data_IF_776592276084
#
_entry.id   IF_776592276084
#
_cell.length_a   1.000
_cell.length_b   1.000
_cell.length_c   1.000
_cell.angle_alpha   90.00
_cell.angle_beta   90.00
_cell.angle_gamma   90.00
#
_symmetry.space_group_name_H-M   'P 1'
#
loop_
_entity.id
_entity.type
_entity.pdbx_description
1 polymer ?
#
# COMPACT_ATOMS: atom_id res chain seq x y z
N UNK A 1 -18.36 19.49 29.78
CA UNK A 1 -19.17 20.06 31.17
C UNK A 1 -19.41 18.40 31.16
N UNK A 2 -19.32 18.10 32.49
CA UNK A 2 -19.43 16.97 33.04
C UNK A 2 -18.26 15.84 32.95
N UNK A 3 -17.42 15.82 34.05
CA UNK A 3 -16.66 14.70 34.76
C UNK A 3 -17.02 13.29 34.22
N UNK A 4 -16.26 12.15 33.68
CA UNK A 4 -16.36 11.45 33.98
C UNK A 4 -15.20 10.25 34.51
N UNK A 5 -14.97 10.68 35.82
CA UNK A 5 -14.11 9.90 36.52
C UNK A 5 -14.39 8.34 36.70
N UNK A 6 -13.45 7.48 35.43
CA UNK A 6 -13.95 5.77 35.35
C UNK A 6 -12.68 5.39 36.13
N UNK A 7 -13.50 4.89 37.07
CA UNK A 7 -13.05 3.42 38.13
C UNK A 7 -12.18 2.86 37.48
N UNK A 8 -10.89 3.30 38.61
CA UNK A 8 -9.80 1.42 38.05
C UNK A 8 -10.57 0.24 38.95
N UNK A 9 -10.98 -0.81 37.90
CA UNK A 9 -10.99 -2.21 38.35
C UNK A 9 -9.97 -2.87 39.58
N UNK A 10 -10.44 -2.93 40.62
CA UNK A 10 -9.81 -3.75 41.77
C UNK A 10 -9.51 -5.31 40.85
N UNK A 11 -7.93 -5.42 41.36
CA UNK A 11 -7.17 -6.76 41.57
C UNK A 11 -7.87 -8.31 41.70
N UNK A 12 -8.49 -8.89 40.54
CA UNK A 12 -9.01 -9.72 40.71
C UNK A 12 -7.95 -10.95 41.03
N UNK A 13 -7.64 -11.77 42.17
CA UNK A 13 -6.28 -12.96 41.64
C UNK A 13 -6.59 -14.07 41.01
N UNK A 14 -6.03 -14.05 39.78
CA UNK A 14 -5.93 -15.33 39.26
C UNK A 14 -4.70 -16.18 39.42
N UNK A 15 -5.48 -17.37 39.38
CA UNK A 15 -4.78 -18.27 40.07
C UNK A 15 -2.91 -18.75 38.79
N UNK A 16 -1.93 -17.99 39.71
CA UNK A 16 -0.63 -18.84 38.98
C UNK A 16 -0.51 -20.09 38.56
N UNK A 17 -0.43 -20.43 37.51
CA UNK A 17 0.10 -21.85 36.92
C UNK A 17 1.10 -21.64 37.34
N UNK A 18 2.20 -22.49 37.60
CA UNK A 18 3.32 -22.68 37.77
C UNK A 18 4.26 -23.09 36.06
N UNK A 19 4.53 -22.00 35.61
CA UNK A 19 5.43 -22.17 34.44
C UNK A 19 6.67 -21.66 34.62
N UNK A 20 7.99 -22.32 34.47
CA UNK A 20 9.25 -21.83 34.56
C UNK A 20 9.58 -20.29 34.56
N UNK A 21 10.19 -19.83 35.42
CA UNK A 21 10.92 -18.16 34.92
C UNK A 21 11.84 -18.11 33.61
N UNK A 22 11.44 -17.42 32.82
CA UNK A 22 12.44 -17.32 31.54
C UNK A 22 14.16 -17.20 31.97
N UNK A 23 14.57 -17.51 31.40
CA UNK A 23 16.01 -17.12 31.73
C UNK A 23 16.49 -16.04 31.70
N UNK A 24 16.71 -15.06 32.84
CA UNK A 24 17.53 -14.06 32.89
C UNK A 24 18.67 -13.75 31.82
N UNK A 25 18.49 -13.14 30.85
CA UNK A 25 19.24 -12.41 30.07
C UNK A 25 20.81 -11.80 30.10
N UNK A 26 21.87 -12.43 30.20
CA UNK A 26 22.93 -11.66 31.00
C UNK A 26 23.04 -10.18 30.51
N UNK A 27 23.56 -9.49 31.67
CA UNK A 27 23.57 -7.81 31.94
C UNK A 27 25.19 -7.66 30.76
N UNK A 28 25.43 -8.18 29.59
CA UNK A 28 26.13 -6.83 28.65
C UNK A 28 26.40 -6.86 27.52
N UNK A 29 25.40 -8.01 26.75
CA UNK A 29 25.44 -8.16 25.56
C UNK A 29 24.55 -6.87 24.37
N UNK A 30 24.88 -6.30 23.25
CA UNK A 30 24.48 -6.07 22.16
C UNK A 30 22.85 -5.43 22.00
N UNK A 31 22.21 -4.94 22.96
CA UNK A 31 20.42 -4.21 23.04
C UNK A 31 20.43 -3.80 21.66
N UNK A 32 21.48 -3.45 21.33
CA UNK A 32 21.23 -2.69 19.65
C UNK A 32 21.04 -3.35 18.84
N UNK A 33 21.66 -5.06 18.64
CA UNK A 33 21.34 -5.65 17.68
C UNK A 33 20.12 -6.69 17.81
N UNK A 34 19.13 -6.61 18.97
CA UNK A 34 18.07 -7.35 18.81
C UNK A 34 16.91 -6.72 19.12
N UNK A 35 16.90 -5.65 18.90
CA UNK A 35 15.75 -4.68 18.36
C UNK A 35 15.83 -4.07 16.74
N UNK A 36 17.08 -4.08 16.48
CA UNK A 36 17.18 -4.11 14.90
C UNK A 36 16.46 -5.34 14.46
N UNK A 37 16.77 -6.38 14.66
CA UNK A 37 16.70 -7.62 13.87
C UNK A 37 15.08 -7.75 13.99
N UNK A 38 14.55 -7.37 15.16
CA UNK A 38 13.28 -8.07 16.18
C UNK A 38 12.18 -6.96 15.13
N UNK A 39 12.59 -6.00 14.43
CA UNK A 39 11.90 -5.18 13.62
C UNK A 39 11.99 -4.57 12.29
N UNK A 40 13.32 -5.30 11.96
CA UNK A 40 13.99 -4.57 10.30
C UNK A 40 14.37 -3.29 10.41
N UNK A 41 14.73 -2.74 11.37
CA UNK A 41 14.67 -1.23 11.36
C UNK A 41 16.41 -1.15 10.64
N UNK A 42 16.40 0.24 10.02
CA UNK A 42 17.94 0.98 9.58
C UNK A 42 18.61 1.41 10.66
N UNK A 43 19.96 1.74 10.55
CA UNK A 43 21.13 2.73 11.01
C UNK A 43 20.39 3.94 11.29
N UNK A 44 19.39 4.83 10.47
CA UNK A 44 19.04 5.74 10.38
C UNK A 44 17.80 5.95 11.15
N UNK A 45 16.72 5.21 11.60
CA UNK A 45 15.87 4.84 12.17
C UNK A 45 16.38 4.59 13.45
N UNK A 46 17.25 4.09 13.77
CA UNK A 46 17.62 3.69 15.38
C UNK A 46 18.02 4.80 15.92
N UNK A 47 19.07 5.30 15.25
CA UNK A 47 19.41 7.08 15.81
C UNK A 47 18.17 8.18 16.14
N UNK A 48 17.45 8.02 15.31
CA UNK A 48 15.99 8.92 15.74
C UNK A 48 15.14 8.37 17.05
N UNK A 49 15.09 6.75 16.72
CA UNK A 49 14.31 6.37 18.13
C UNK A 49 15.23 6.51 19.65
N UNK A 50 17.17 6.74 19.40
CA UNK A 50 18.08 6.72 20.43
C UNK A 50 17.45 8.32 21.05
N UNK A 51 17.48 9.17 20.34
CA UNK A 51 16.76 10.27 20.52
C UNK A 51 15.93 10.84 21.15
N UNK A 52 14.82 10.04 20.64
CA UNK A 52 13.37 9.77 21.32
C UNK A 52 13.55 9.20 22.61
N UNK A 53 13.89 7.93 22.22
CA UNK A 53 13.95 7.01 23.65
C UNK A 53 14.45 7.77 25.35
N UNK A 54 15.80 8.86 24.34
CA UNK A 54 16.35 9.58 25.49
C UNK A 54 15.52 10.68 26.08
N UNK A 55 14.11 11.07 25.58
CA UNK A 55 13.62 12.07 26.39
C UNK A 55 12.06 11.43 26.82
N UNK A 56 12.31 9.96 26.93
CA UNK A 56 11.31 9.67 27.83
C UNK A 56 11.34 9.37 28.84
N UNK A 57 9.87 9.84 30.01
CA UNK A 57 9.94 8.91 31.16
C UNK A 57 10.14 7.71 31.04
N UNK A 58 9.74 6.89 32.33
CA UNK A 58 9.38 5.79 32.66
C UNK A 58 7.62 4.99 32.60
N UNK A 59 6.73 6.40 32.82
CA UNK A 59 5.32 6.52 32.84
C UNK A 59 5.33 6.66 31.42
N UNK A 60 5.53 7.18 30.77
CA UNK A 60 5.12 7.69 29.15
C UNK A 60 5.19 6.02 28.45
N UNK A 61 6.56 5.70 28.84
CA UNK A 61 7.15 4.06 28.05
C UNK A 61 6.14 3.52 28.52
N UNK A 62 5.70 2.97 29.71
CA UNK A 62 4.50 1.77 30.61
C UNK A 62 3.12 2.33 29.76
N UNK A 63 2.84 3.77 29.98
CA UNK A 63 1.85 3.93 28.83
C UNK A 63 1.44 3.33 27.19
N UNK A 64 2.49 4.13 26.84
CA UNK A 64 2.89 3.94 25.20
C UNK A 64 3.08 1.65 24.98
N UNK A 65 3.44 1.44 26.21
CA UNK A 65 3.56 0.27 25.58
C UNK A 65 2.04 -0.84 26.19
N UNK A 66 1.39 -0.02 27.17
CA UNK A 66 0.18 -0.68 27.51
C UNK A 66 -0.83 -0.60 26.19
N UNK A 67 -0.62 0.56 25.34
CA UNK A 67 -1.53 0.91 24.15
C UNK A 67 -1.36 -0.21 23.04
N UNK A 68 0.26 -0.20 22.93
CA UNK A 68 0.72 -0.48 22.00
C UNK A 68 0.34 -2.27 22.01
N UNK A 69 0.71 -3.02 23.57
CA UNK A 69 -0.03 -4.44 23.40
C UNK A 69 -1.58 -4.67 23.26
N UNK A 70 -2.21 -3.25 23.75
CA UNK A 70 -3.47 -3.57 23.77
C UNK A 70 -4.17 -3.42 21.82
N UNK A 71 -3.19 -2.78 20.92
CA UNK A 71 -3.99 -2.53 19.78
C UNK A 71 -3.41 -3.76 19.22
N UNK A 72 -2.19 -4.43 19.10
CA UNK A 72 -1.17 -5.69 18.58
C UNK A 72 -1.12 -6.66 19.10
N UNK A 73 -1.73 -7.18 20.43
CA UNK A 73 -1.81 -8.02 21.29
C UNK A 73 -2.22 -9.92 19.96
N UNK A 74 -3.26 -9.19 19.20
CA UNK A 74 -4.09 -10.46 18.25
C UNK A 74 -3.65 -9.80 16.74
N UNK A 75 -2.45 -9.18 16.40
CA UNK A 75 -2.27 -9.12 15.64
C UNK A 75 -1.27 -9.94 14.61
N UNK A 76 -1.20 -11.01 13.46
CA UNK A 76 -0.63 -12.04 12.89
C UNK A 76 0.48 -11.48 12.55
N UNK A 77 0.62 -9.88 12.11
CA UNK A 77 1.79 -9.43 11.45
C UNK A 77 3.03 -8.87 12.27
N UNK A 78 2.41 -8.75 14.05
CA UNK A 78 3.71 -7.93 14.81
C UNK A 78 4.71 -9.38 14.93
N UNK A 79 5.68 -9.28 15.72
CA UNK A 79 6.20 -9.63 16.35
C UNK A 79 6.20 -10.26 17.17
N UNK A 80 6.02 -11.46 17.71
CA UNK A 80 5.62 -12.31 18.86
C UNK A 80 6.25 -12.21 19.89
N UNK A 81 7.71 -12.02 19.92
CA UNK A 81 8.86 -11.66 20.34
C UNK A 81 8.75 -10.61 21.40
N UNK A 82 8.12 -9.48 20.29
CA UNK A 82 7.64 -8.41 21.01
C UNK A 82 6.68 -8.16 22.13
N UNK A 83 5.61 -8.58 21.66
CA UNK A 83 4.50 -8.69 22.60
C UNK A 83 5.07 -9.44 24.02
N UNK A 84 5.26 -10.55 23.97
CA UNK A 84 6.17 -11.54 25.13
C UNK A 84 6.96 -10.34 25.62
N UNK A 85 7.92 -9.76 25.33
CA UNK A 85 8.25 -8.42 25.49
C UNK A 85 7.84 -7.57 26.89
N UNK A 86 6.88 -7.01 26.29
CA UNK A 86 5.94 -6.35 26.76
C UNK A 86 4.75 -6.23 27.52
N UNK A 87 4.63 -7.59 27.55
CA UNK A 87 3.86 -7.73 28.24
C UNK A 87 4.27 -8.90 29.81
N UNK A 88 5.81 -9.38 29.84
CA UNK A 88 6.48 -9.59 30.34
C UNK A 88 7.05 -8.34 31.65
N UNK A 89 7.08 -6.81 30.66
CA UNK A 89 7.69 -5.65 31.55
C UNK A 89 6.52 -5.07 31.98
N UNK A 90 5.03 -5.04 31.41
CA UNK A 90 3.83 -4.31 32.11
C UNK A 90 3.42 -5.14 33.58
N UNK A 91 4.00 -6.08 33.08
CA UNK A 91 3.15 -7.14 34.42
C UNK A 91 4.59 -7.30 35.49
N UNK A 92 5.97 -6.54 35.25
CA UNK A 92 6.75 -6.72 36.53
C UNK A 92 6.56 -5.24 37.14
N UNK A 93 5.87 -5.05 38.21
CA UNK A 93 5.88 -4.40 39.35
C UNK A 93 7.35 -4.03 40.10
N UNK A 94 8.30 -4.39 40.21
CA UNK A 94 9.58 -4.63 40.67
C UNK A 94 10.06 -3.32 39.70
N UNK A 95 10.03 -3.07 38.78
CA UNK A 95 10.32 -2.45 37.46
C UNK A 95 10.11 -1.07 37.65
N UNK A 96 8.69 -0.52 37.93
CA UNK A 96 8.87 0.51 38.38
C UNK A 96 8.28 0.95 39.73
N UNK A 97 8.28 0.03 40.68
CA UNK A 97 8.70 0.29 42.22
C UNK A 97 10.17 0.68 42.57
N UNK A 98 11.23 -0.06 41.67
CA UNK A 98 12.81 -0.18 42.05
C UNK A 98 13.60 0.31 40.26
N UNK A 99 13.57 1.42 39.91
CA UNK A 99 13.98 1.45 38.15
C UNK A 99 15.26 1.47 38.35
N UNK A 100 15.72 1.86 39.52
CA UNK A 100 17.69 2.11 39.28
C UNK A 100 17.99 0.77 39.57
N UNK A 101 17.22 -0.69 39.63
CA UNK A 101 17.17 -2.21 39.28
C UNK A 101 17.57 -2.51 38.30
N UNK A 102 16.61 -1.68 37.15
CA UNK A 102 16.65 -2.54 35.82
C UNK A 102 16.20 -1.69 34.83
N UNK A 103 17.58 -0.90 34.73
CA UNK A 103 18.14 -0.01 34.25
C UNK A 103 18.02 -0.11 32.68
N UNK A 104 19.17 -1.48 32.62
CA UNK A 104 19.17 -2.05 31.17
C UNK A 104 17.33 -2.37 30.63
N UNK A 105 16.62 -2.94 31.22
CA UNK A 105 15.45 -3.51 30.70
C UNK A 105 14.36 -1.94 30.48
N UNK A 106 14.56 -1.11 30.91
CA UNK A 106 14.15 0.50 31.13
C UNK A 106 14.33 0.70 29.90
N UNK A 107 15.77 0.79 29.41
CA UNK A 107 16.16 1.61 28.25
C UNK A 107 15.96 0.72 27.37
N UNK A 108 15.93 -0.37 27.07
CA UNK A 108 15.54 -1.23 25.81
C UNK A 108 14.18 -1.04 25.26
N UNK A 109 13.02 -1.27 26.86
CA UNK A 109 11.44 -0.77 26.49
C UNK A 109 11.54 0.75 26.09
N UNK A 110 12.37 1.50 26.29
CA UNK A 110 12.64 2.82 25.84
C UNK A 110 12.64 3.10 24.33
N UNK A 111 13.57 2.14 23.91
CA UNK A 111 14.10 2.42 22.48
C UNK A 111 13.18 1.54 21.78
N UNK A 112 12.45 0.12 21.97
CA UNK A 112 11.08 -0.41 21.44
C UNK A 112 9.87 0.34 21.45
N UNK A 113 9.92 1.14 22.25
CA UNK A 113 8.67 2.15 22.28
C UNK A 113 8.60 3.13 21.30
N UNK A 114 10.19 3.94 21.30
CA UNK A 114 10.43 5.13 20.27
C UNK A 114 10.42 4.64 18.84
N UNK A 115 10.67 2.99 18.92
CA UNK A 115 10.81 2.63 17.50
C UNK A 115 9.12 2.18 16.49
N UNK A 116 8.27 0.95 17.70
CA UNK A 116 7.30 1.28 17.81
C UNK A 116 5.99 2.71 17.27
N UNK A 117 6.98 3.50 17.93
CA UNK A 117 5.84 4.93 18.07
C UNK A 117 5.90 5.85 17.33
N UNK A 118 7.54 5.68 17.03
CA UNK A 118 8.23 7.35 15.88
C UNK A 118 8.11 6.97 15.06
N UNK A 119 7.76 5.29 14.22
CA UNK A 119 7.78 4.75 12.92
C UNK A 119 6.70 4.07 13.07
N UNK A 120 6.56 3.44 11.88
CA UNK A 120 5.50 2.18 11.54
C UNK A 120 6.34 0.57 12.29
N UNK A 121 5.77 -0.11 12.93
CA UNK A 121 6.67 -0.92 13.31
C UNK A 121 6.47 -1.85 12.15
N UNK A 122 5.93 -2.38 10.85
CA UNK A 122 6.09 -3.00 9.87
C UNK A 122 7.22 -2.29 9.22
N UNK A 123 8.16 -3.39 8.88
CA UNK A 123 9.16 -3.12 7.72
C UNK A 123 8.89 -2.73 6.84
N UNK A 124 7.73 -3.52 5.98
CA UNK A 124 7.62 -3.40 4.63
C UNK A 124 6.52 -1.57 4.62
N UNK A 125 6.22 -1.14 5.28
CA UNK A 125 5.48 0.39 5.60
C UNK A 125 6.42 1.39 5.78
N UNK A 126 7.48 0.77 6.54
CA UNK A 126 8.88 2.17 6.92
C UNK A 126 9.84 2.31 5.08
N UNK A 127 9.74 0.87 4.34
CA UNK A 127 10.70 0.72 3.25
C UNK A 127 9.59 1.77 2.35
N UNK A 128 8.58 2.17 2.66
CA UNK A 128 7.98 2.74 0.91
C UNK A 128 7.00 4.53 1.64
N UNK A 129 6.86 4.20 2.94
CA UNK A 129 6.13 5.81 3.65
C UNK A 129 7.38 6.46 4.36
N UNK A 130 7.40 7.62 4.35
CA UNK A 130 7.48 8.57 5.10
C UNK A 130 7.29 8.92 6.20
N UNK A 131 7.29 8.74 7.71
CA UNK A 131 7.02 9.24 8.96
C UNK A 131 6.48 10.55 9.14
N UNK A 132 7.28 11.34 7.72
CA UNK A 132 6.99 13.11 8.04
C UNK A 132 6.42 13.16 7.16
N UNK A 133 4.91 14.19 7.92
CA UNK A 133 4.17 15.04 6.76
C UNK A 133 4.64 16.66 6.62
N UNK A 134 4.52 17.22 6.07
CA UNK A 134 4.92 18.46 5.95
C UNK A 134 2.78 18.80 5.56
N UNK A 135 2.36 19.51 6.57
CA UNK A 135 1.23 20.20 6.49
C UNK A 135 0.83 21.01 5.17
N UNK A 136 1.96 21.85 5.06
CA UNK A 136 1.49 23.08 4.54
C UNK A 136 1.34 22.83 2.68
N UNK A 137 1.78 21.53 2.42
CA UNK A 137 1.95 21.14 0.50
C UNK A 137 0.49 20.96 -0.10
N UNK A 138 0.38 21.94 -0.62
CA UNK A 138 -0.85 22.20 -1.20
C UNK A 138 -1.43 20.49 -2.06
N UNK A 139 -2.63 20.03 -1.85
CA UNK A 139 -3.05 19.17 -2.14
C UNK A 139 -4.16 19.04 -2.70
N UNK A 140 -5.50 19.50 -3.04
CA UNK A 140 -6.49 19.99 -3.77
C UNK A 140 -6.37 21.18 -4.64
N UNK A 141 -5.41 20.74 -5.75
CA UNK A 141 -5.37 22.18 -6.55
C UNK A 141 -6.32 22.07 -8.08
N UNK A 142 -6.47 23.18 -8.53
CA UNK A 142 -7.12 22.96 -9.41
C UNK A 142 -6.45 22.14 -10.53
N UNK A 143 -4.81 21.97 -10.79
CA UNK A 143 -4.12 20.88 -11.84
C UNK A 143 -4.37 19.66 -11.51
N UNK A 144 -4.31 19.28 -9.71
CA UNK A 144 -5.03 18.14 -9.44
C UNK A 144 -6.22 17.13 -9.91
N UNK A 145 -7.13 18.15 -9.71
CA UNK A 145 -8.54 17.83 -9.96
C UNK A 145 -8.71 17.77 -11.77
N UNK A 146 -8.11 19.11 -12.48
CA UNK A 146 -8.39 18.58 -13.84
C UNK A 146 -7.50 17.64 -14.13
N UNK A 147 -6.61 17.25 -14.09
CA UNK A 147 -5.39 15.69 -14.61
C UNK A 147 -6.45 14.94 -14.05
N UNK A 148 -6.76 14.88 -12.91
CA UNK A 148 -7.12 13.29 -12.15
C UNK A 148 -8.31 12.96 -12.73
N UNK A 149 -9.44 14.14 -12.68
CA UNK A 149 -11.11 13.76 -13.46
C UNK A 149 -10.54 13.33 -15.25
N UNK A 150 -9.50 13.99 -15.67
CA UNK A 150 -9.61 13.57 -17.03
C UNK A 150 -8.77 12.54 -17.25
N UNK A 151 -8.33 11.60 -16.43
CA UNK A 151 -7.79 10.61 -16.50
C UNK A 151 -8.81 9.34 -15.99
N UNK A 152 -9.66 9.77 -14.97
CA UNK A 152 -10.86 9.11 -14.42
C UNK A 152 -12.04 8.96 -15.77
N UNK A 153 -12.30 9.98 -16.48
CA UNK A 153 -13.22 9.86 -17.69
C UNK A 153 -12.48 8.97 -18.55
N UNK A 154 -11.07 9.02 -19.56
CA UNK A 154 -10.51 8.66 -19.49
C UNK A 154 -10.62 7.20 -19.64
N UNK A 155 -9.66 6.66 -18.57
CA UNK A 155 -9.80 5.26 -17.73
C UNK A 155 -11.04 4.48 -18.01
N UNK A 156 -12.02 5.55 -17.28
CA UNK A 156 -13.88 4.78 -17.40
C UNK A 156 -14.18 4.28 -18.61
N UNK A 157 -13.76 5.11 -19.82
CA UNK A 157 -14.56 5.33 -20.92
C UNK A 157 -13.67 4.11 -21.36
N UNK A 158 -12.52 3.98 -21.83
CA UNK A 158 -11.87 2.95 -22.44
C UNK A 158 -11.63 1.49 -21.60
N UNK A 159 -11.93 1.43 -20.23
CA UNK A 159 -12.21 0.09 -19.72
C UNK A 159 -13.33 -0.67 -20.31
N UNK A 160 -14.79 0.98 -19.97
CA UNK A 160 -15.71 0.50 -20.89
C UNK A 160 -15.84 -0.48 -21.77
N UNK A 161 -15.22 0.64 -22.75
CA UNK A 161 -15.45 0.17 -24.42
C UNK A 161 -14.60 -1.03 -24.90
N UNK A 162 -13.91 -1.26 -24.17
CA UNK A 162 -12.93 -2.54 -24.25
C UNK A 162 -13.54 -3.97 -23.24
N UNK A 163 -14.15 -3.87 -22.19
CA UNK A 163 -15.08 -4.59 -22.05
C UNK A 163 -15.55 -5.77 -22.37
N UNK A 164 -16.62 -5.52 -23.22
CA UNK A 164 -17.40 -6.55 -24.01
C UNK A 164 -16.44 -7.67 -24.87
N UNK A 165 -14.96 -7.44 -25.42
CA UNK A 165 -13.86 -7.94 -25.93
C UNK A 165 -13.67 -9.10 -25.60
N UNK A 166 -13.36 -10.38 -25.81
CA UNK A 166 -12.82 -11.13 -25.11
C UNK A 166 -11.40 -11.81 -26.51
N UNK A 167 -10.14 -11.87 -25.22
CA UNK A 167 -9.78 -11.34 -24.30
C UNK A 167 -10.26 -9.71 -23.80
N UNK A 168 -10.83 -10.03 -22.84
CA UNK A 168 -11.09 -7.80 -21.99
C UNK A 168 -9.60 -7.49 -21.97
N UNK A 169 -9.24 -6.20 -22.40
CA UNK A 169 -7.75 -5.33 -22.14
C UNK A 169 -8.87 -4.25 -21.54
N UNK A 170 -7.78 -3.87 -20.05
CA UNK A 170 -7.98 -3.29 -18.87
C UNK A 170 -6.99 -1.92 -18.82
N UNK A 171 -7.00 -1.03 -18.29
CA UNK A 171 -6.20 -0.19 -18.27
C UNK A 171 -6.43 0.03 -16.80
N UNK A 172 -5.04 -0.16 -16.09
CA UNK A 172 -4.80 -0.06 -14.71
C UNK A 172 -4.39 1.45 -14.39
N UNK A 173 -4.98 2.09 -13.22
CA UNK A 173 -4.42 3.06 -12.80
C UNK A 173 -2.88 3.43 -12.40
N UNK A 174 -2.43 2.46 -12.58
CA UNK A 174 -0.74 2.83 -12.28
C UNK A 174 -0.50 3.38 -13.91
N UNK A 175 -1.26 3.31 -15.10
CA UNK A 175 -0.86 4.07 -16.08
C UNK A 175 -1.12 5.68 -15.81
N UNK A 176 -1.99 6.24 -15.47
CA UNK A 176 -2.48 7.68 -15.18
C UNK A 176 -1.61 8.05 -14.37
N UNK A 177 -1.17 7.35 -13.06
CA UNK A 177 0.16 7.50 -12.34
C UNK A 177 1.20 7.92 -12.61
N UNK A 178 1.27 7.63 -13.90
CA UNK A 178 2.91 7.29 -14.69
C UNK A 178 2.22 8.43 -15.55
N UNK A 179 1.69 9.38 -16.24
CA UNK A 179 1.63 10.40 -16.93
C UNK A 179 1.03 11.33 -15.96
N UNK A 180 0.75 11.35 -14.67
CA UNK A 180 0.24 12.53 -14.03
C UNK A 180 1.33 13.07 -13.57
N UNK A 181 2.72 12.64 -13.79
CA UNK A 181 4.04 13.15 -13.07
C UNK A 181 4.18 14.23 -14.28
N UNK A 182 4.80 13.72 -15.62
CA UNK A 182 5.35 14.68 -16.74
C UNK A 182 3.97 16.07 -16.87
N UNK A 183 2.76 15.74 -16.78
CA UNK A 183 1.64 16.30 -17.18
C UNK A 183 1.87 17.00 -15.99
N UNK A 184 1.61 16.95 -14.72
CA UNK A 184 1.79 17.71 -13.62
C UNK A 184 2.70 18.89 -13.78
N UNK A 185 4.34 18.23 -14.03
CA UNK A 185 5.41 19.20 -14.17
C UNK A 185 5.27 20.17 -15.43
N UNK A 186 4.63 19.67 -16.82
CA UNK A 186 3.96 20.74 -17.74
C UNK A 186 2.88 21.57 -17.13
N UNK A 187 1.93 21.35 -16.65
CA UNK A 187 1.23 22.42 -15.95
C UNK A 187 2.30 23.36 -15.30
N UNK A 188 3.06 22.82 -14.52
CA UNK A 188 3.90 23.53 -13.55
C UNK A 188 4.60 24.48 -14.15
N UNK A 189 5.01 24.24 -15.29
CA UNK A 189 6.04 25.47 -16.23
C UNK A 189 5.17 26.29 -17.12
N UNK A 190 4.05 25.70 -17.84
CA UNK A 190 3.16 26.52 -18.81
C UNK A 190 2.42 27.11 -18.37
N UNK A 191 1.50 26.84 -17.00
CA UNK A 191 0.55 27.87 -16.51
C UNK A 191 0.76 28.91 -15.60
N UNK A 192 0.45 30.24 -16.00
CA UNK A 192 0.85 30.77 -15.14
C UNK A 192 0.42 30.82 -13.68
N UNK A 193 0.86 30.90 -12.40
CA UNK A 193 -0.14 31.59 -11.39
C UNK A 193 -1.34 32.48 -11.37
N UNK A 194 -2.09 32.52 -11.93
CA UNK A 194 -3.15 33.90 -12.10
C UNK A 194 -4.22 32.93 -10.32
N UNK A 195 -4.40 33.73 -9.71
CA UNK A 195 -5.20 33.52 -8.74
C UNK A 195 -6.64 34.45 -8.74
N UNK A 196 -7.82 33.43 -8.43
CA UNK A 196 -9.23 34.13 -8.29
C UNK A 196 -9.41 34.03 -7.19
N UNK A 197 -10.41 34.97 -6.42
CA UNK A 197 -10.55 34.06 -5.34
C UNK A 197 -12.52 34.84 -5.17
N UNK A 198 -12.55 33.24 -4.60
CA UNK A 198 -14.06 33.10 -4.30
C UNK A 198 -14.24 32.82 -3.29
N UNK A 199 -15.55 33.25 -2.88
CA UNK A 199 -16.26 32.99 -1.34
C UNK A 199 -15.04 33.48 -0.52
N UNK A 200 -13.94 34.09 -0.12
CA UNK A 200 -13.00 34.22 0.58
C UNK A 200 -11.66 33.68 0.59
N UNK A 201 -11.74 32.54 -0.61
CA UNK A 201 -10.83 31.83 -0.63
C UNK A 201 -9.94 32.00 -1.64
N UNK A 202 -8.76 32.63 -1.88
CA UNK A 202 -7.92 32.21 -3.13
C UNK A 202 -7.79 30.49 -3.83
N UNK A 203 -8.22 31.21 -5.21
CA UNK A 203 -7.88 29.56 -5.64
C UNK A 203 -6.36 29.89 -6.61
N UNK A 204 -5.95 29.00 -6.54
CA UNK A 204 -4.60 29.50 -7.83
C UNK A 204 -4.42 28.60 -8.57
N UNK A 205 -4.44 28.64 -9.81
CA UNK A 205 -4.24 28.27 -11.36
C UNK A 205 -2.92 27.22 -11.25
N UNK A 206 -1.91 28.08 -10.12
CA UNK A 206 -0.27 27.08 -10.35
C UNK A 206 0.05 27.48 -8.59
N UNK A 207 -0.62 26.65 -7.75
CA UNK A 207 -0.01 27.28 -6.34
C UNK A 207 1.25 26.78 -5.79
N UNK A 208 1.99 26.24 -7.12
CA UNK A 208 3.68 25.82 -6.67
C UNK A 208 4.33 24.86 -7.86
N UNK A 209 5.26 24.69 -7.38
CA UNK A 209 6.27 23.04 -7.89
C UNK A 209 4.80 21.59 -7.60
N UNK A 210 5.15 20.90 -8.57
CA UNK A 210 4.06 19.54 -8.73
C UNK A 210 4.83 18.76 -7.66
N UNK A 211 4.07 18.26 -6.49
CA UNK A 211 4.34 17.84 -5.25
C UNK A 211 3.39 16.28 -5.54
N UNK A 212 4.39 15.73 -4.10
CA UNK A 212 3.72 14.18 -4.19
C UNK A 212 2.30 14.32 -3.69
N UNK A 213 1.60 14.86 -2.52
CA UNK A 213 0.38 15.10 -2.58
C UNK A 213 -0.26 14.76 -3.50
N UNK A 214 -0.56 16.30 -4.24
CA UNK A 214 -1.02 16.20 -5.54
C UNK A 214 -1.32 15.14 -6.49
N UNK A 215 -0.10 14.29 -6.49
CA UNK A 215 0.56 13.35 -7.39
C UNK A 215 -0.22 11.91 -6.62
N UNK A 216 -0.16 11.92 -5.60
CA UNK A 216 -1.50 10.68 -4.94
C UNK A 216 -2.41 10.98 -4.76
N UNK A 217 -3.30 12.57 -5.28
CA UNK A 217 -5.11 12.71 -5.43
C UNK A 217 -5.41 12.09 -6.86
N UNK A 218 -4.77 12.67 -7.43
CA UNK A 218 -4.62 12.22 -9.06
C UNK A 218 -4.46 10.95 -9.01
N UNK A 219 -3.94 9.84 -8.39
CA UNK A 219 -3.76 8.47 -8.73
C UNK A 219 -5.18 7.71 -7.84
N UNK A 220 -5.15 8.45 -6.32
CA UNK A 220 -6.66 7.47 -6.18
C UNK A 220 -7.69 8.18 -6.86
N UNK A 221 -8.13 9.44 -7.83
CA UNK A 221 -9.07 9.44 -8.53
C UNK A 221 -9.04 8.34 -9.60
N UNK A 222 -8.07 8.28 -10.35
CA UNK A 222 -8.04 7.53 -11.47
C UNK A 222 -8.43 5.62 -10.56
N UNK A 223 -8.12 5.76 -9.35
CA UNK A 223 -7.76 3.96 -8.92
C UNK A 223 -9.34 3.69 -8.84
N UNK A 224 -10.03 4.95 -8.15
CA UNK A 224 -11.60 4.79 -8.36
C UNK A 224 -12.04 4.16 -9.57
N UNK A 225 -11.73 5.14 -10.15
CA UNK A 225 -12.41 5.19 -11.76
C UNK A 225 -12.29 4.44 -12.89
N UNK A 226 -11.04 3.58 -12.51
CA UNK A 226 -10.51 2.59 -13.86
C UNK A 226 -11.57 1.00 -13.81
N UNK A 227 -12.37 1.06 -12.46
CA UNK A 227 -13.00 -0.39 -12.68
C UNK A 227 -14.17 0.01 -13.02
N UNK A 228 -14.96 -0.87 -13.52
CA UNK A 228 -16.47 -1.03 -14.42
C UNK A 228 -17.18 -1.45 -13.46
N UNK A 229 -18.07 -0.37 -13.08
CA UNK A 229 -19.10 -0.47 -11.67
C UNK A 229 -19.96 -1.69 -12.00
N UNK A 230 -20.25 -2.72 -11.02
CA UNK A 230 -20.80 -4.02 -10.69
C UNK A 230 -22.07 -3.91 -11.77
N UNK A 231 -22.52 -2.59 -11.94
CA UNK A 231 -23.96 -2.91 -12.53
C UNK A 231 -23.81 -3.06 -13.68
N UNK A 232 -22.61 -3.11 -14.44
CA UNK A 232 -23.04 -3.54 -16.01
C UNK A 232 -22.83 -5.30 -16.05
N UNK A 233 -22.66 -5.76 -14.90
CA UNK A 233 -23.60 -7.40 -15.33
C UNK A 233 -25.04 -6.95 -14.73
N UNK A 234 -25.65 -6.63 -14.21
CA UNK A 234 -26.75 -6.02 -14.08
C UNK A 234 -27.85 -6.35 -15.04
N UNK A 235 -27.02 -4.56 -15.81
CA UNK A 235 -27.86 -4.10 -17.20
C UNK A 235 -28.34 -5.14 -17.84
N UNK A 236 -27.00 -5.89 -18.37
CA UNK A 236 -26.67 -6.69 -19.43
C UNK A 236 -27.86 -8.43 -18.61
N UNK A 237 -27.53 -8.69 -17.57
CA UNK A 237 -29.12 -10.13 -17.83
C UNK A 237 -30.12 -9.48 -17.57
N UNK A 238 -30.48 -8.17 -16.80
CA UNK A 238 -31.66 -7.87 -16.85
C UNK A 238 -32.08 -7.87 -18.58
N UNK A 239 -31.45 -6.82 -19.62
CA UNK A 239 -32.07 -6.31 -20.65
C UNK A 239 -31.94 -7.69 -21.77
N UNK A 240 -31.01 -8.66 -21.22
CA UNK A 240 -30.86 -10.10 -22.39
C UNK A 240 -31.96 -10.87 -22.55
N UNK A 241 -32.32 -11.16 -23.48
CA UNK A 241 -34.33 -12.12 -23.95
C UNK A 241 -33.25 -13.85 -23.08
N UNK A 242 -32.15 -13.89 -23.35
CA UNK A 242 -32.33 -15.26 -22.35
C UNK A 242 -31.95 -15.42 -20.91
N UNK A 243 -32.32 -14.18 -20.41
CA UNK A 243 -32.44 -13.77 -18.87
C UNK A 243 -33.42 -12.99 -18.60
N UNK A 244 -33.58 -12.00 -18.11
CA UNK A 244 -34.99 -11.54 -17.23
C UNK A 244 -35.46 -10.64 -18.60
N UNK A 245 -35.28 -10.81 -19.83
CA UNK A 245 -36.12 -9.97 -20.82
C UNK A 245 -36.45 -8.52 -20.68
N UNK A 246 -35.64 -8.23 -19.84
CA UNK A 246 -36.42 -6.76 -19.16
C UNK A 246 -35.89 -5.63 -20.36
N UNK A 247 -36.70 -5.22 -21.30
CA UNK A 247 -36.31 -4.17 -22.18
C UNK A 247 -35.77 -3.23 -21.29
N UNK A 248 -36.55 -2.41 -20.57
CA UNK A 248 -36.40 -0.86 -19.82
C UNK A 248 -34.96 -1.07 -19.29
N UNK A 249 -34.39 -1.45 -19.02
CA UNK A 249 -32.54 -1.62 -18.64
C UNK A 249 -31.97 -1.27 -19.86
N UNK A 250 -32.22 -1.40 -21.02
CA UNK A 250 -31.62 -0.05 -21.90
C UNK A 250 -31.89 1.24 -21.51
N UNK A 251 -32.77 1.64 -20.87
CA UNK A 251 -33.21 2.99 -20.86
C UNK A 251 -31.37 3.45 -19.60
N UNK A 252 -31.53 4.83 -20.28
CA UNK A 252 -30.08 5.76 -19.90
C UNK A 252 -30.43 5.78 -18.60
N UNK A 253 -31.60 6.47 -18.57
CA UNK A 253 -31.93 7.32 -17.19
C UNK A 253 -32.16 5.85 -16.07
N UNK A 254 -32.41 4.96 -16.44
CA UNK A 254 -32.24 3.94 -15.53
C UNK A 254 -31.18 3.31 -15.44
N UNK A 255 -29.82 2.95 -16.41
CA UNK A 255 -28.54 2.49 -15.96
C UNK A 255 -27.90 3.62 -15.25
N UNK A 256 -27.87 5.14 -15.86
CA UNK A 256 -27.68 6.23 -14.56
C UNK A 256 -28.02 6.18 -13.02
N UNK A 257 -29.28 6.00 -12.84
CA UNK A 257 -30.21 6.14 -11.55
C UNK A 257 -29.67 4.42 -10.96
N UNK A 258 -29.50 3.11 -11.35
CA UNK A 258 -28.94 2.11 -10.93
C UNK A 258 -27.40 2.00 -10.25
N UNK A 259 -26.91 2.57 -11.47
CA UNK A 259 -24.96 2.74 -11.44
C UNK A 259 -24.74 3.90 -10.43
N UNK A 260 -25.49 4.72 -10.15
CA UNK A 260 -25.06 6.10 -8.91
C UNK A 260 -25.48 5.41 -7.71
N UNK A 261 -26.91 5.03 -7.68
CA UNK A 261 -27.35 4.04 -6.05
C UNK A 261 -26.39 3.07 -5.62
N UNK A 262 -25.94 1.98 -6.91
CA UNK A 262 -25.09 1.18 -6.23
C UNK A 262 -23.73 1.40 -5.15
N UNK A 263 -23.39 2.52 -6.19
CA UNK A 263 -22.28 3.09 -6.02
C UNK A 263 -21.93 3.56 -4.41
N UNK A 264 -23.29 4.49 -4.65
CA UNK A 264 -23.64 5.31 -3.35
C UNK A 264 -23.73 4.30 -1.84
N UNK A 265 -24.28 3.19 -2.17
CA UNK A 265 -24.57 2.24 -1.32
C UNK A 265 -23.15 1.79 -0.55
N UNK A 266 -21.97 1.65 -1.88
CA UNK A 266 -20.68 1.25 -1.80
C UNK A 266 -19.81 1.88 -1.24
N UNK A 267 -20.05 3.40 -0.98
CA UNK A 267 -19.59 4.58 -0.70
C UNK A 267 -19.56 4.04 0.80
N UNK A 268 -20.89 4.14 0.83
CA UNK A 268 -21.56 4.78 2.10
C UNK A 268 -21.14 3.60 3.12
N UNK A 269 -21.30 2.25 2.80
CA UNK A 269 -20.95 1.42 3.83
C UNK A 269 -19.13 1.15 3.86
N UNK A 270 -18.23 1.21 3.08
CA UNK A 270 -17.08 1.91 2.71
C UNK A 270 -16.75 2.81 4.17
N UNK A 271 -17.53 3.99 4.08
CA UNK A 271 -17.21 5.07 4.74
C UNK A 271 -17.71 4.35 6.66
N UNK A 272 -18.44 3.75 6.53
CA UNK A 272 -18.77 3.08 7.88
C UNK A 272 -17.54 1.94 8.59
N UNK A 273 -17.06 1.39 7.31
CA UNK A 273 -16.12 0.17 7.85
C UNK A 273 -15.15 0.99 7.94
N UNK A 274 -14.54 2.38 7.77
CA UNK A 274 -13.26 3.36 7.75
C UNK A 274 -12.47 2.85 9.11
N UNK A 275 -13.46 2.43 10.24
CA UNK A 275 -12.72 3.01 11.39
C UNK A 275 -12.31 1.55 11.87
N UNK A 276 -12.69 0.35 11.14
CA UNK A 276 -12.64 -1.13 11.25
C UNK A 276 -11.12 -1.87 10.15
N UNK A 277 -11.42 -1.67 9.32
CA UNK A 277 -10.66 -1.41 8.20
C UNK A 277 -9.39 -0.58 7.77
N UNK A 278 -9.27 0.62 8.35
CA UNK A 278 -8.25 1.33 7.12
C UNK A 278 -7.03 2.18 8.81
N UNK A 279 -8.32 2.57 9.58
CA UNK A 279 -7.59 3.44 10.98
C UNK A 279 -6.88 2.80 11.97
N UNK A 280 -7.44 1.36 12.30
CA UNK A 280 -6.24 0.69 13.03
C UNK A 280 -4.76 0.38 12.54
N UNK A 281 -3.91 0.76 13.07
CA UNK A 281 -2.20 0.28 12.01
C UNK A 281 -1.93 -0.98 11.59
N UNK A 282 -2.49 -1.88 12.65
CA UNK A 282 -2.16 -3.06 11.68
C UNK A 282 -2.61 -3.96 10.44
N UNK A 283 -3.57 -2.95 10.14
CA UNK A 283 -4.50 -2.99 8.77
C UNK A 283 -3.82 -2.55 7.74
N UNK A 284 -2.75 -3.28 7.34
CA UNK A 284 -1.64 -3.14 6.01
C UNK A 284 -2.39 -3.85 5.23
N UNK A 285 -2.08 -2.78 3.62
CA UNK A 285 -2.85 -3.50 2.31
C UNK A 285 -1.65 -3.22 1.50
N UNK A 286 -1.22 -4.83 0.85
CA UNK A 286 -0.11 -4.35 0.49
C UNK A 286 -0.01 -3.52 -0.65
N UNK A 287 -1.35 -3.93 -1.49
CA UNK A 287 -1.38 -3.60 -3.09
C UNK A 287 -1.16 -2.13 -2.83
N UNK A 288 -1.41 -1.00 -1.73
CA UNK A 288 -1.40 0.25 -1.72
C UNK A 288 -0.14 0.83 -1.48
N UNK A 289 0.42 -0.24 -0.86
CA UNK A 289 2.08 0.34 -0.79
C UNK A 289 3.01 0.35 -2.17
N UNK A 290 2.59 -0.35 -3.02
CA UNK A 290 3.23 -0.25 -4.91
C UNK A 290 2.87 0.98 -5.16
N UNK A 291 1.94 1.14 -4.87
CA UNK A 291 1.50 2.64 -5.48
C UNK A 291 2.18 4.00 -4.58
N UNK A 292 2.02 3.70 -3.37
CA UNK A 292 2.84 4.73 -2.80
C UNK A 292 4.10 4.88 -3.44
N UNK A 293 5.11 3.50 -3.42
CA UNK A 293 6.69 3.82 -2.95
C UNK A 293 6.80 3.90 -4.50
N UNK A 294 5.79 3.75 -5.95
CA UNK A 294 5.41 4.13 -7.44
C UNK A 294 6.01 5.90 -7.27
N UNK A 295 4.70 6.61 -6.59
CA UNK A 295 4.37 7.74 -6.40
C UNK A 295 6.02 8.94 -5.66
N UNK A 296 6.34 8.06 -4.63
CA UNK A 296 8.04 8.38 -4.07
C UNK A 296 8.42 8.41 -5.08
N UNK A 297 8.75 7.27 -5.79
CA UNK A 297 9.84 7.13 -6.58
C UNK A 297 10.05 8.32 -7.42
N UNK A 298 8.94 9.53 -8.19
CA UNK A 298 8.81 10.27 -9.38
C UNK A 298 9.31 11.38 -8.48
N UNK A 299 9.37 11.50 -7.14
CA UNK A 299 9.21 12.74 -6.60
C UNK A 299 10.72 12.66 -5.47
N UNK A 300 11.42 11.45 -5.52
CA UNK A 300 12.85 11.37 -4.76
C UNK A 300 13.94 11.68 -5.47
N UNK A 301 14.03 13.13 -4.90
CA UNK A 301 15.69 13.80 -5.35
C UNK A 301 17.00 13.17 -5.51
N UNK A 302 16.94 12.12 -4.39
CA UNK A 302 18.09 11.42 -4.22
C UNK A 302 18.15 10.36 -4.99
N UNK A 303 18.97 10.16 -5.85
CA UNK A 303 19.80 9.25 -7.08
C UNK A 303 21.00 8.66 -6.48
N UNK A 304 20.99 7.76 -5.16
CA UNK A 304 21.83 6.77 -4.62
C UNK A 304 22.47 6.42 -5.35
N UNK A 305 23.72 5.79 -5.47
CA UNK A 305 24.14 4.94 -5.74
C UNK A 305 23.68 3.29 -5.31
N UNK A 306 23.03 2.81 -6.31
CA UNK A 306 22.60 1.28 -6.09
C UNK A 306 23.42 0.31 -6.54
N UNK A 307 23.98 -0.72 -5.50
CA UNK A 307 25.05 -2.40 -6.19
C UNK A 307 23.40 -2.91 -6.88
N UNK A 308 24.28 -2.75 -8.17
CA UNK A 308 23.95 -3.78 -9.10
C UNK A 308 24.48 -5.17 -9.14
N UNK A 309 23.97 -5.87 -10.10
CA UNK A 309 24.31 -7.47 -10.36
C UNK A 309 25.26 -7.17 -10.83
N UNK A 310 25.99 -8.40 -10.49
CA UNK A 310 27.50 -8.76 -10.61
C UNK A 310 28.92 -7.71 -9.91
N UNK A 311 28.42 -7.05 -8.81
CA UNK A 311 29.74 -6.08 -8.07
C UNK A 311 29.57 -4.64 -9.27
N UNK A 312 28.76 -4.19 -9.75
CA UNK A 312 28.71 -3.01 -10.16
C UNK A 312 27.83 -1.84 -9.58
N UNK A 313 28.41 -0.96 -9.51
CA UNK A 313 27.66 -0.05 -9.22
C UNK A 313 26.79 1.04 -10.17
N UNK A 314 25.64 0.83 -9.91
CA UNK A 314 25.03 1.41 -11.10
C UNK A 314 24.97 3.09 -10.43
N UNK A 315 24.60 4.48 -11.18
CA UNK A 315 25.13 5.22 -10.95
C UNK A 315 23.60 5.93 -12.04
N UNK A 316 22.96 5.23 -12.34
CA UNK A 316 21.51 5.54 -13.49
C UNK A 316 20.40 6.04 -12.57
N UNK A 317 19.78 7.00 -13.03
CA UNK A 317 18.42 8.16 -12.04
C UNK A 317 17.26 6.64 -12.41
N UNK A 318 16.63 6.27 -11.56
CA UNK A 318 15.69 5.51 -11.41
C UNK A 318 14.65 5.24 -12.47
N UNK A 319 14.56 6.99 -13.08
CA UNK A 319 13.03 7.41 -14.33
C UNK A 319 14.24 7.14 -15.76
N UNK A 320 15.41 7.21 -15.75
CA UNK A 320 16.33 6.73 -16.49
C UNK A 320 16.02 5.38 -17.02
N UNK A 321 16.15 4.61 -16.20
CA UNK A 321 15.96 2.95 -15.95
C UNK A 321 14.90 2.72 -16.50
N UNK A 322 13.60 3.22 -15.81
CA UNK A 322 12.23 3.14 -16.32
C UNK A 322 12.20 3.36 -17.82
N UNK A 323 12.61 4.36 -18.09
CA UNK A 323 12.86 4.66 -19.55
C UNK A 323 13.03 3.68 -20.49
N UNK A 324 14.03 3.01 -20.01
CA UNK A 324 15.06 2.10 -20.71
C UNK A 324 14.29 0.85 -20.85
N UNK A 325 13.46 0.80 -19.72
CA UNK A 325 12.78 -0.73 -19.55
C UNK A 325 11.79 -0.71 -20.03
N UNK A 326 10.92 0.09 -20.08
CA UNK A 326 9.70 0.70 -20.75
C UNK A 326 9.75 0.64 -22.28
N UNK A 327 10.79 1.23 -22.69
CA UNK A 327 11.30 1.11 -24.41
C UNK A 327 11.53 -0.71 -25.14
N UNK A 328 11.95 -1.35 -24.08
CA UNK A 328 12.55 -2.72 -23.90
C UNK A 328 11.31 -3.58 -24.43
N UNK A 329 10.29 -3.12 -23.47
CA UNK A 329 9.29 -3.75 -23.15
C UNK A 329 8.20 -3.44 -24.58
N UNK A 330 8.39 -2.33 -24.72
CA UNK A 330 7.32 -1.63 -26.15
C UNK A 330 7.72 -2.37 -27.38
N UNK A 331 9.01 -2.60 -27.12
CA UNK A 331 9.70 -3.14 -28.49
C UNK A 331 9.29 -4.56 -28.47
N UNK A 332 9.77 -5.32 -27.07
CA UNK A 332 9.65 -6.80 -27.21
C UNK A 332 7.99 -7.34 -27.07
N UNK A 333 6.76 -6.16 -26.60
CA UNK A 333 5.82 -6.50 -26.89
C UNK A 333 5.48 -6.85 -28.43
N UNK A 334 5.35 -6.31 -29.54
CA UNK A 334 5.67 -6.64 -30.56
C UNK A 334 6.13 -7.91 -31.37
N UNK A 335 7.11 -7.95 -30.68
CA UNK A 335 7.56 -9.37 -30.99
C UNK A 335 7.05 -10.89 -30.62
N UNK A 336 6.16 -11.18 -29.52
CA UNK A 336 5.39 -12.50 -29.18
C UNK A 336 4.15 -12.21 -29.59
N UNK A 337 3.65 -11.12 -30.14
CA UNK A 337 2.34 -10.37 -30.42
C UNK A 337 1.71 -10.30 -31.74
N UNK A 338 2.84 -10.13 -32.56
CA UNK A 338 2.78 -9.74 -34.11
C UNK A 338 3.85 -10.26 -34.87
N UNK A 339 4.75 -10.36 -34.55
CA UNK A 339 5.86 -10.89 -35.39
C UNK A 339 6.14 -12.74 -35.64
N UNK A 340 6.18 -13.02 -33.80
CA UNK A 340 6.08 -14.17 -33.87
C UNK A 340 5.64 -14.71 -32.56
N UNK A 341 4.31 -15.19 -33.28
CA UNK A 341 3.18 -15.74 -32.17
C UNK A 341 3.14 -16.36 -31.75
N UNK A 342 4.35 -17.85 -32.17
CA UNK A 342 4.60 -18.82 -31.62
C UNK A 342 5.45 -19.14 -30.22
N UNK A 343 6.13 -17.41 -30.18
CA UNK A 343 6.26 -17.08 -28.84
C UNK A 343 5.48 -16.75 -27.69
N UNK A 344 4.62 -16.80 -27.41
CA UNK A 344 3.19 -16.44 -26.97
C UNK A 344 2.26 -17.56 -26.67
N UNK A 345 2.63 -18.49 -27.49
CA UNK A 345 2.09 -20.42 -27.61
C UNK A 345 2.79 -21.17 -26.87
N UNK A 346 3.87 -20.86 -26.14
CA UNK A 346 5.27 -21.81 -25.55
C UNK A 346 5.28 -22.68 -24.99
N UNK A 347 4.15 -24.18 -25.15
CA UNK A 347 4.06 -25.39 -24.25
C UNK A 347 4.89 -26.59 -24.61
N UNK A 348 6.35 -26.19 -24.63
CA UNK A 348 7.58 -27.30 -24.64
C UNK A 348 7.10 -28.60 -24.02
N UNK A 349 6.32 -28.39 -23.06
CA UNK A 349 6.74 -29.86 -22.01
C UNK A 349 5.75 -30.63 -22.66
N UNK A 350 4.69 -30.48 -23.38
CA UNK A 350 3.38 -31.03 -24.40
C UNK A 350 4.47 -31.64 -25.69
N UNK A 351 5.39 -30.98 -25.86
CA UNK A 351 6.35 -31.78 -26.82
C UNK A 351 7.15 -32.65 -26.43
N UNK A 352 7.21 -33.69 -25.51
CA UNK A 352 8.21 -34.29 -24.93
C UNK A 352 7.01 -35.84 -25.23
N UNK A 353 5.81 -35.36 -24.94
CA UNK A 353 4.74 -36.74 -25.17
C UNK A 353 3.84 -36.00 -25.58
N UNK A 354 3.71 -35.49 -27.07
CA UNK A 354 2.47 -35.20 -27.19
C UNK A 354 1.19 -35.71 -27.52
N UNK A 355 1.19 -37.10 -27.26
CA UNK A 355 -0.21 -38.14 -27.28
C UNK A 355 -0.61 -38.01 -26.06
N UNK A 356 0.02 -37.42 -24.65
CA UNK A 356 -0.47 -37.78 -23.27
C UNK A 356 -1.07 -36.73 -22.99
N UNK A 357 -2.68 -37.21 -22.69
CA UNK A 357 -3.83 -36.26 -22.44
C UNK A 357 -3.14 -35.43 -21.19
N UNK A 358 -3.04 -36.46 -20.05
CA UNK A 358 -2.63 -36.40 -18.42
C UNK A 358 -1.47 -34.98 -18.97
N UNK A 359 -0.59 -35.01 -19.55
CA UNK A 359 0.36 -33.92 -20.08
C UNK A 359 0.40 -32.77 -20.19
N UNK A 360 -0.79 -32.86 -21.51
CA UNK A 360 -0.99 -31.90 -21.94
C UNK A 360 -2.37 -31.27 -21.18
N UNK A 361 -3.34 -31.89 -19.96
CA UNK A 361 -4.17 -30.53 -18.83
C UNK A 361 -3.69 -30.24 -17.92
N UNK A 362 -2.31 -31.05 -17.62
CA UNK A 362 -1.59 -30.55 -16.50
C UNK A 362 -1.02 -29.51 -17.17
N UNK A 363 0.09 -28.92 -18.05
CA UNK A 363 1.04 -28.09 -18.86
C UNK A 363 0.76 -27.87 -19.83
N UNK A 364 -0.14 -27.83 -20.75
CA UNK A 364 -0.92 -27.02 -22.34
C UNK A 364 -1.61 -25.81 -21.72
N UNK A 365 -0.87 -25.12 -22.20
CA UNK A 365 -1.21 -23.89 -22.59
C UNK A 365 -2.69 -22.93 -22.96
N UNK A 366 -3.04 -23.66 -23.94
CA UNK A 366 -4.48 -23.31 -24.49
C UNK A 366 -5.85 -23.99 -23.59
N UNK A 367 -5.64 -24.95 -23.13
CA UNK A 367 -6.13 -26.00 -22.77
C UNK A 367 -6.15 -26.83 -21.36
N UNK A 368 -5.05 -26.21 -20.98
CA UNK A 368 -4.39 -27.03 -19.43
C UNK A 368 -4.68 -26.07 -18.86
N UNK A 369 -4.04 -26.67 -17.42
CA UNK A 369 -3.76 -25.54 -16.27
C UNK A 369 -2.65 -24.81 -16.43
N UNK A 370 -1.98 -24.51 -17.17
CA UNK A 370 -0.47 -23.51 -17.66
C UNK A 370 0.89 -24.20 -16.36
N UNK A 371 0.41 -25.18 -15.98
CA UNK A 371 1.56 -25.83 -14.95
C UNK A 371 2.85 -25.72 -15.42
N UNK A 372 3.75 -25.16 -15.96
CA UNK A 372 5.17 -24.71 -16.97
C UNK A 372 5.78 -24.01 -16.38
N UNK A 373 6.92 -23.93 -15.68
CA UNK A 373 8.06 -23.68 -15.14
C UNK A 373 8.91 -22.44 -16.03
N UNK A 374 8.17 -22.68 -17.68
CA UNK A 374 8.25 -21.14 -19.14
C UNK A 374 7.05 -21.81 -19.67
N UNK A 375 6.01 -21.23 -19.45
CA UNK A 375 4.71 -21.25 -19.97
C UNK A 375 4.51 -20.21 -21.26
N UNK A 376 5.51 -18.94 -21.18
CA UNK A 376 5.35 -18.51 -22.67
C UNK A 376 6.58 -17.34 -22.51
N UNK A 377 6.46 -16.94 -23.55
CA UNK A 377 7.51 -15.42 -23.82
C UNK A 377 6.88 -14.50 -23.97
N UNK A 378 5.33 -14.07 -23.78
CA UNK A 378 4.36 -13.25 -23.84
C UNK A 378 4.36 -12.83 -22.56
N UNK A 379 4.53 -11.28 -21.76
CA UNK A 379 4.47 -11.26 -20.79
C UNK A 379 2.93 -10.67 -20.48
N UNK A 380 2.28 -10.38 -21.37
CA UNK A 380 1.01 -10.37 -21.08
C UNK A 380 -0.01 -11.33 -20.76
N UNK A 381 0.61 -12.81 -20.91
CA UNK A 381 -0.39 -13.82 -20.40
C UNK A 381 0.61 -14.98 -19.91
N UNK A 382 1.31 -14.40 -18.68
CA UNK A 382 2.05 -14.31 -17.62
C UNK A 382 0.84 -14.81 -16.44
#
# INVERSE_FOLDING_TARGET
>A
MSDIREERPTAQGGVISNEKPAPIVDAQSDFDGHAERDLNVTEDDLLEAKELASQMSLEEVREMMFNVHKIHEKDPNFPLVIIEKIEAFLSNDDVFENPEKHEALIQEMKLEAALITGNSPYAEVRAVVDNHDDPTMPVSTLRAWTIGLLFSGLLAFVNQLFSVRYPSITILANVAQLLAYPLGKLWEKSVPDVGFTVGGQRFSLNPGPFNRKEHMLITIMANVAYNIPYTNYIIWTQWLPKFFNQSYAANFGYQLLISLSTNFIGYGLAGLCRRFLVYPSYCVWPASLVTIALNSAFHADKNGAVDGPFRSVWRASRQKFFYIAFGAMFVWFWFPNYLFTALSSFSWLTWIAPKNRNLATVTGFNSGLGFNPFPTFDWNIL
#
